data_IF_671885811552
#
_entry.id   IF_671885811552
#
_cell.length_a   1.000
_cell.length_b   1.000
_cell.length_c   1.000
_cell.angle_alpha   90.00
_cell.angle_beta   90.00
_cell.angle_gamma   90.00
#
_symmetry.space_group_name_H-M   'P 1'
#
loop_
_entity.id
_entity.type
_entity.pdbx_description
1 polymer ?
#
# COMPACT_ATOMS: atom_id res chain seq x y z
N UNK A 1 6.58 -16.03 8.37
CA UNK A 1 5.71 -15.56 8.50
C UNK A 1 4.68 -15.99 7.07
N UNK A 2 3.38 -16.57 7.68
CA UNK A 2 2.30 -17.44 7.36
C UNK A 2 0.69 -16.75 6.38
N UNK A 3 1.34 -16.00 6.88
CA UNK A 3 0.23 -14.48 6.99
C UNK A 3 -0.43 -14.22 5.35
N UNK A 4 0.04 -14.90 4.25
CA UNK A 4 -0.28 -14.30 2.69
C UNK A 4 -1.40 -15.78 1.91
N UNK A 5 -1.56 -16.57 3.32
CA UNK A 5 -2.24 -17.82 2.62
C UNK A 5 -3.85 -17.21 2.46
N UNK A 6 -4.84 -16.37 2.74
CA UNK A 6 -5.79 -16.15 2.71
C UNK A 6 -6.38 -15.07 2.17
N UNK A 7 -6.49 -14.83 1.15
CA UNK A 7 -6.28 -13.34 0.43
C UNK A 7 -7.98 -12.77 0.93
N UNK A 8 -8.77 -13.71 0.51
CA UNK A 8 -10.36 -13.14 0.97
C UNK A 8 -10.55 -13.08 2.34
N UNK A 9 -10.07 -13.96 3.07
CA UNK A 9 -10.21 -13.73 4.69
C UNK A 9 -9.50 -12.17 4.93
N UNK A 10 -8.64 -11.91 4.77
CA UNK A 10 -8.49 -10.43 5.05
C UNK A 10 -9.47 -9.38 4.31
N UNK A 11 -9.75 -9.54 3.32
CA UNK A 11 -10.86 -8.70 2.87
C UNK A 11 -12.25 -8.99 3.39
N UNK A 12 -12.70 -9.80 4.13
CA UNK A 12 -13.56 -10.03 5.06
C UNK A 12 -13.11 -9.80 6.19
N UNK A 13 -12.41 -9.61 6.55
CA UNK A 13 -11.76 -8.92 8.05
C UNK A 13 -11.89 -7.49 8.15
N UNK A 14 -11.06 -6.76 6.66
CA UNK A 14 -11.38 -5.68 6.44
C UNK A 14 -13.31 -4.75 6.56
N UNK A 15 -13.89 -5.58 5.72
CA UNK A 15 -15.02 -5.19 5.73
C UNK A 15 -15.92 -5.74 7.41
N UNK A 16 -15.53 -6.61 8.05
CA UNK A 16 -16.21 -6.49 8.98
C UNK A 16 -15.47 -5.91 10.06
N UNK A 17 -14.26 -5.45 10.22
CA UNK A 17 -13.92 -4.20 10.52
C UNK A 17 -14.52 -2.74 10.72
N UNK A 18 -14.34 -2.68 9.47
CA UNK A 18 -15.36 -1.58 9.06
C UNK A 18 -16.80 -1.62 9.70
N UNK A 19 -17.30 -2.45 9.08
CA UNK A 19 -19.15 -2.66 9.85
C UNK A 19 -19.27 -1.92 11.08
N UNK A 20 -18.20 -2.93 11.64
CA UNK A 20 -18.20 -2.64 13.65
C UNK A 20 -17.70 -1.26 14.08
N UNK A 21 -16.78 -0.61 12.82
CA UNK A 21 -16.32 0.62 13.39
C UNK A 21 -17.62 1.56 12.45
N UNK A 22 -18.33 1.75 12.25
CA UNK A 22 -19.23 2.05 10.94
C UNK A 22 -20.37 1.62 12.43
N UNK A 23 -20.61 0.88 12.81
CA UNK A 23 -21.46 0.74 13.95
C UNK A 23 -21.33 1.23 15.16
N UNK A 24 -20.21 1.41 16.00
CA UNK A 24 -20.04 2.07 17.30
C UNK A 24 -19.92 3.36 16.65
N UNK A 25 -18.72 3.86 15.86
CA UNK A 25 -18.24 5.08 15.79
C UNK A 25 -19.11 5.97 14.79
N UNK A 26 -20.00 5.57 14.06
CA UNK A 26 -20.50 6.80 13.11
C UNK A 26 -21.24 7.77 13.18
N UNK A 27 -21.01 8.89 13.20
CA UNK A 27 -21.59 10.36 13.79
C UNK A 27 -23.41 10.03 12.40
N UNK A 28 -23.38 9.40 12.09
CA UNK A 28 -24.66 9.00 11.26
C UNK A 28 -24.77 7.89 10.41
N UNK A 29 -25.85 6.97 10.80
CA UNK A 29 -26.49 5.67 10.26
C UNK A 29 -26.73 6.32 8.86
N UNK A 30 -26.09 6.66 8.08
CA UNK A 30 -26.42 6.83 6.79
C UNK A 30 -25.45 6.09 5.77
N UNK A 31 -25.51 5.72 4.56
CA UNK A 31 -25.33 5.12 3.49
C UNK A 31 -23.65 5.88 3.00
N UNK A 32 -24.38 6.96 3.18
CA UNK A 32 -22.99 8.22 2.99
C UNK A 32 -21.50 7.83 4.05
N UNK A 33 -21.66 7.87 5.19
CA UNK A 33 -20.71 7.32 6.08
C UNK A 33 -20.28 6.50 6.25
N UNK A 34 -21.28 5.16 5.47
CA UNK A 34 -20.39 4.14 5.65
C UNK A 34 -19.47 3.96 3.85
N UNK A 35 -19.81 4.47 3.26
CA UNK A 35 -18.89 4.74 1.82
C UNK A 35 -18.07 5.95 2.26
N UNK A 36 -18.03 7.08 3.10
CA UNK A 36 -16.58 7.77 3.25
C UNK A 36 -15.72 6.64 3.88
N UNK A 37 -16.27 5.68 4.69
CA UNK A 37 -15.36 4.82 5.71
C UNK A 37 -14.89 3.86 4.92
N UNK A 38 -15.72 3.51 4.16
CA UNK A 38 -15.26 2.63 2.90
C UNK A 38 -14.07 3.01 2.16
N UNK A 39 -14.11 4.08 1.30
CA UNK A 39 -12.91 5.26 0.73
C UNK A 39 -11.74 5.26 1.39
N UNK A 40 -11.87 5.89 2.74
CA UNK A 40 -10.92 5.78 3.73
C UNK A 40 -9.58 4.75 3.73
N UNK A 41 -10.03 3.17 4.18
CA UNK A 41 -9.35 2.10 3.99
C UNK A 41 -8.87 2.02 2.25
N UNK A 42 -9.88 1.90 1.64
CA UNK A 42 -9.43 2.07 -0.33
C UNK A 42 -8.19 2.62 -0.87
N UNK A 43 -8.41 3.79 0.25
CA UNK A 43 -7.30 4.79 -0.31
C UNK A 43 -6.23 4.36 0.47
N UNK A 44 -6.49 4.11 1.30
CA UNK A 44 -5.10 3.51 2.35
C UNK A 44 -4.58 2.84 1.67
N UNK A 45 -4.76 1.38 0.83
CA UNK A 45 -4.53 -0.05 0.76
C UNK A 45 -3.88 0.17 -1.05
N UNK A 46 -4.96 1.35 -1.45
CA UNK A 46 -4.06 1.58 -3.16
C UNK A 46 -2.90 2.60 -2.92
N UNK A 47 -2.92 3.21 -2.23
CA UNK A 47 -1.92 4.75 -1.98
C UNK A 47 -0.94 3.53 -1.04
N UNK A 48 -0.95 2.78 -0.43
CA UNK A 48 0.26 2.04 -0.14
C UNK A 48 0.25 1.34 -1.71
N UNK A 49 -0.10 0.47 -1.58
CA UNK A 49 0.12 -0.79 -2.57
C UNK A 49 1.07 0.01 -4.33
N UNK A 50 0.45 1.41 -4.59
CA UNK A 50 1.10 1.91 -5.34
C UNK A 50 2.49 2.54 -5.10
N UNK A 51 2.63 3.09 -4.15
CA UNK A 51 3.50 3.14 -3.18
C UNK A 51 4.50 2.37 -4.01
N UNK A 52 4.45 1.46 -3.15
CA UNK A 52 5.24 0.14 -3.03
C UNK A 52 5.48 -0.46 -4.65
N UNK A 53 4.60 -0.51 -5.46
CA UNK A 53 4.28 -0.73 -6.72
C UNK A 53 5.45 0.38 -7.75
N UNK A 54 5.46 1.35 -7.24
CA UNK A 54 6.64 2.38 -7.56
C UNK A 54 8.26 1.77 -6.82
N UNK A 55 8.46 1.86 -6.28
CA UNK A 55 9.24 1.17 -5.00
C UNK A 55 10.01 -0.03 -5.98
N UNK A 56 8.79 -0.81 -5.66
CA UNK A 56 9.33 -2.46 -6.46
C UNK A 56 9.87 -2.26 -7.91
N UNK A 57 9.50 -1.38 -8.59
CA UNK A 57 9.56 -0.57 -10.11
C UNK A 57 10.41 -0.19 -10.26
N UNK A 58 11.81 -0.34 -9.68
CA UNK A 58 13.16 0.51 -9.49
C UNK A 58 13.19 1.52 -10.14
N UNK A 59 12.31 3.14 -9.58
CA UNK A 59 12.20 4.16 -10.33
C UNK A 59 12.76 4.61 -8.70
N UNK A 60 12.82 4.23 -7.49
CA UNK A 60 13.45 4.91 -6.61
C UNK A 60 15.10 4.45 -6.01
N UNK A 61 15.68 3.17 -7.23
CA UNK A 61 16.93 2.23 -7.60
C UNK A 61 17.97 3.17 -7.76
N UNK A 62 17.22 4.30 -9.28
CA UNK A 62 17.67 5.08 -10.18
C UNK A 62 18.47 6.19 -8.90
N UNK A 63 17.81 6.57 -8.57
CA UNK A 63 17.52 7.70 -7.79
C UNK A 63 18.60 7.56 -6.56
N UNK A 64 18.50 6.42 -5.84
CA UNK A 64 19.48 5.53 -4.52
C UNK A 64 20.82 5.64 -5.76
N UNK A 65 21.17 4.75 -6.34
CA UNK A 65 22.39 5.02 -7.22
C UNK A 65 23.23 5.90 -7.65
N UNK A 66 22.18 7.27 -7.85
CA UNK A 66 22.67 8.51 -8.53
C UNK A 66 23.36 9.05 -7.44
N UNK A 67 22.44 9.46 -5.97
CA UNK A 67 23.05 9.68 -5.14
C UNK A 67 24.21 9.17 -4.32
N UNK A 68 24.11 7.94 -4.11
CA UNK A 68 25.14 7.14 -3.68
C UNK A 68 26.65 7.28 -4.56
N UNK A 69 26.86 7.77 -6.30
CA UNK A 69 27.52 7.35 -6.74
C UNK A 69 28.19 9.11 -6.58
N UNK A 70 27.37 10.51 -6.42
CA UNK A 70 27.72 11.38 -6.04
C UNK A 70 28.45 11.67 -4.32
N UNK A 71 27.93 10.57 -3.55
CA UNK A 71 28.02 10.97 -2.08
C UNK A 71 29.70 9.90 -2.60
N UNK A 72 30.00 9.20 -3.06
CA UNK A 72 31.03 8.48 -3.51
C UNK A 72 32.52 9.31 -3.93
N UNK A 73 31.83 10.14 -4.81
CA UNK A 73 32.57 10.98 -5.66
C UNK A 73 33.41 12.14 -4.83
N UNK A 74 32.39 12.44 -3.41
CA UNK A 74 33.09 13.75 -2.53
C UNK A 74 33.85 13.27 -1.75
N UNK A 75 33.17 11.82 -1.17
CA UNK A 75 33.88 11.63 0.35
C UNK A 75 35.43 11.58 0.29
N UNK A 76 36.06 12.10 0.87
CA UNK A 76 37.52 11.84 1.21
C UNK A 76 38.01 10.76 1.74
N UNK A 77 37.19 9.65 2.75
CA UNK A 77 37.39 8.31 2.95
C UNK A 77 36.78 7.55 2.05
N UNK A 78 37.86 6.33 1.55
CA UNK A 78 37.47 5.33 0.32
C UNK A 78 37.29 4.10 1.60
N UNK A 79 37.67 3.84 3.16
CA UNK A 79 37.53 3.27 3.57
C UNK A 79 36.33 2.46 3.70
N UNK A 80 35.54 3.60 4.19
CA UNK A 80 33.71 2.82 4.10
C UNK A 80 33.14 2.84 3.08
N UNK A 81 33.69 2.47 1.89
CA UNK A 81 33.32 2.66 0.09
C UNK A 81 33.04 1.23 -0.20
N UNK A 82 33.93 0.21 0.47
CA UNK A 82 33.46 -1.14 0.22
C UNK A 82 31.95 -1.60 0.71
N UNK A 83 31.15 -1.27 1.14
CA UNK A 83 29.95 -1.53 2.02
C UNK A 83 29.08 -1.20 1.22
N UNK A 84 29.14 -0.71 0.73
CA UNK A 84 27.40 0.82 -0.53
C UNK A 84 26.90 -0.55 -1.56
N UNK A 85 27.72 -1.21 -2.20
CA UNK A 85 27.33 -2.47 -2.99
C UNK A 85 26.06 -3.43 -2.17
N UNK A 86 26.61 -3.54 -1.18
CA UNK A 86 25.70 -4.75 -0.70
C UNK A 86 24.87 -4.15 0.28
N UNK A 87 24.43 -2.94 0.16
CA UNK A 87 23.69 -2.22 0.63
C UNK A 87 22.39 -2.69 -0.42
N UNK A 88 20.80 -3.60 0.39
CA UNK A 88 20.13 -3.63 -0.91
C UNK A 88 19.39 -2.17 -1.13
N UNK A 89 18.69 -2.04 -2.63
CA UNK A 89 18.44 -1.23 -3.46
C UNK A 89 16.76 -1.68 -2.72
N UNK A 90 16.03 -0.24 -2.42
CA UNK A 90 14.83 -0.12 -2.53
C UNK A 90 13.45 -1.09 -3.09
N UNK A 91 14.05 -1.43 -3.97
CA UNK A 91 12.85 -2.52 -4.94
C UNK A 91 13.60 -3.69 -4.40
N UNK A 92 14.42 -4.13 -3.85
CA UNK A 92 14.80 -5.41 -2.93
C UNK A 92 14.15 -5.21 -1.46
N UNK A 93 14.04 -4.33 -0.76
CA UNK A 93 13.58 -4.24 0.96
C UNK A 93 12.28 -4.82 0.51
N UNK A 94 11.25 -4.44 -0.70
CA UNK A 94 10.17 -5.33 -0.18
C UNK A 94 9.89 -6.48 -1.13
N UNK A 95 9.13 -7.82 -0.32
CA UNK A 95 8.79 -9.14 -1.54
C UNK A 95 7.16 -8.88 -2.28
N UNK A 96 7.94 -9.34 -3.61
CA UNK A 96 6.81 -8.86 -4.62
C UNK A 96 5.31 -9.35 -4.39
N UNK A 97 5.32 -10.65 -3.13
CA UNK A 97 4.21 -10.70 -3.22
C UNK A 97 3.03 -9.74 -1.79
N UNK A 98 4.29 -9.21 -1.04
CA UNK A 98 3.52 -7.87 -0.22
C UNK A 98 2.73 -6.78 -1.21
N UNK A 99 3.63 -6.30 -2.08
CA UNK A 99 3.19 -5.42 -2.96
C UNK A 99 1.56 -5.48 -3.93
N UNK A 100 1.25 -7.03 -4.25
CA UNK A 100 0.37 -7.75 -4.86
C UNK A 100 -0.76 -7.80 -4.16
N UNK A 101 -0.39 -8.03 -2.44
CA UNK A 101 -1.25 -8.20 -1.34
C UNK A 101 -2.18 -7.02 -1.31
N UNK A 102 -1.25 -5.77 -1.46
CA UNK A 102 -2.04 -3.84 -1.18
C UNK A 102 -2.58 -3.64 -2.30
N UNK A 103 -2.05 -4.24 -3.30
CA UNK A 103 -2.74 -3.97 -4.60
C UNK A 103 -4.16 -4.69 -4.61
N UNK A 104 -3.91 -5.78 -4.32
CA UNK A 104 -5.38 -6.61 -4.71
C UNK A 104 -6.53 -6.36 -3.52
N UNK A 105 -6.15 -6.10 -2.47
CA UNK A 105 -6.78 -5.43 -1.36
C UNK A 105 -7.77 -3.85 -1.41
N UNK A 106 -6.93 -3.40 -1.94
CA UNK A 106 -7.50 -2.04 -2.44
C UNK A 106 -7.92 -2.49 -3.94
N UNK A 107 -7.61 -3.04 -4.94
CA UNK A 107 -8.86 -3.25 -5.76
C UNK A 107 -10.19 -3.72 -5.99
N UNK A 108 -10.06 -5.04 -4.60
CA UNK A 108 -11.08 -5.40 -4.08
C UNK A 108 -12.83 -4.38 -3.56
N UNK A 109 -11.73 -3.84 -2.40
CA UNK A 109 -12.16 -2.48 -2.12
C UNK A 109 -12.57 -1.36 -2.99
N UNK A 110 -12.07 -1.06 -3.75
CA UNK A 110 -12.47 -0.68 -4.53
C UNK A 110 -13.88 -0.80 -5.86
N UNK A 111 -13.81 -2.03 -6.52
CA UNK A 111 -15.15 -2.78 -6.92
C UNK A 111 -16.12 -2.61 -5.95
N UNK A 112 -16.18 -2.78 -4.89
CA UNK A 112 -17.18 -2.93 -3.96
C UNK A 112 -17.61 -1.11 -3.49
N UNK A 113 -16.63 -0.08 -3.32
CA UNK A 113 -17.01 1.04 -3.45
C UNK A 113 -17.27 1.87 -4.50
N UNK A 114 -17.15 0.97 -6.12
CA UNK A 114 -18.23 1.67 -6.69
C UNK A 114 -19.08 0.96 -6.85
N UNK A 115 -19.59 -0.37 -6.64
CA UNK A 115 -20.35 -1.13 -6.13
C UNK A 115 -21.55 0.17 -5.70
N UNK A 116 -21.31 0.33 -4.70
CA UNK A 116 -21.94 0.96 -3.45
C UNK A 116 -21.87 2.58 -3.76
N UNK A 117 -21.75 3.18 -4.67
CA UNK A 117 -21.70 4.10 -5.25
C UNK A 117 -23.19 4.19 -6.32
N UNK A 118 -22.51 3.52 -7.10
CA UNK A 118 -23.53 3.16 -8.25
C UNK A 118 -25.15 2.99 -7.32
N UNK A 119 -24.98 2.21 -6.24
CA UNK A 119 -26.49 1.80 -5.83
C UNK A 119 -27.04 3.28 -4.81
N UNK A 120 -26.09 4.06 -4.36
CA UNK A 120 -26.59 5.34 -3.87
C UNK A 120 -26.95 6.32 -4.82
N UNK A 121 -26.33 6.33 -5.84
CA UNK A 121 -26.75 7.66 -7.27
C UNK A 121 -27.95 7.13 -7.83
N UNK A 122 -28.28 5.92 -7.90
CA UNK A 122 -29.60 5.33 -8.76
C UNK A 122 -30.32 4.88 -7.83
N UNK A 123 -30.44 4.81 -6.34
CA UNK A 123 -31.75 4.40 -5.59
C UNK A 123 -31.88 5.88 -5.39
#
# INVERSE_FOLDING_TARGET
>A
MVFVRNKWGFVAINLLLISLIFSLLAPAYDLVTFIDLLFYLCFFYLFIGLLLWTIKGGFFDAITYSFRKVTNRVAKNKDYLDDFENKPLPSQMFKKKFVHFFLFQGAILLIALLLLLVVYYNG
#
